data_IF_348538768804
#
_entry.id   IF_348538768804
#
_cell.length_a   1.000
_cell.length_b   1.000
_cell.length_c   1.000
_cell.angle_alpha   90.00
_cell.angle_beta   90.00
_cell.angle_gamma   90.00
#
_symmetry.space_group_name_H-M   'P 1'
#
loop_
_entity.id
_entity.type
_entity.pdbx_description
1 polymer ?
#
# COMPACT_ATOMS: atom_id res chain seq x y z
N UNK A 1 -1.85 2.30 -30.33
CA UNK A 1 -2.77 2.29 -28.48
C UNK A 1 -2.22 1.07 -28.51
N UNK A 2 -1.71 0.40 -26.94
CA UNK A 2 -2.02 -0.78 -26.54
C UNK A 2 -3.34 -0.85 -25.92
N UNK A 3 -4.38 -1.73 -26.77
CA UNK A 3 -5.62 -1.93 -26.20
C UNK A 3 -5.95 -3.23 -25.33
N UNK A 4 -4.58 -3.51 -24.54
CA UNK A 4 -5.03 -5.32 -23.61
C UNK A 4 -5.93 -3.93 -22.14
N UNK A 5 -6.57 -5.11 -22.33
CA UNK A 5 -7.53 -3.94 -20.90
C UNK A 5 -6.87 -3.55 -19.39
N UNK A 6 -5.47 -4.34 -19.24
CA UNK A 6 -4.82 -4.15 -18.38
C UNK A 6 -3.93 -2.40 -18.41
N UNK A 7 -3.50 -2.64 -19.79
CA UNK A 7 -2.54 -0.98 -19.58
C UNK A 7 -4.07 -0.10 -20.13
N UNK A 8 -5.46 0.00 -20.26
CA UNK A 8 -6.56 0.86 -20.25
C UNK A 8 -6.24 0.93 -18.87
N UNK A 9 -6.47 0.09 -18.30
CA UNK A 9 -6.98 0.07 -16.44
C UNK A 9 -5.66 0.83 -15.92
N UNK A 10 -4.49 0.46 -16.43
CA UNK A 10 -2.84 1.19 -15.84
C UNK A 10 -3.32 2.59 -16.44
N UNK A 11 -3.94 3.71 -17.21
CA UNK A 11 -3.95 4.44 -17.67
C UNK A 11 -5.02 5.23 -16.66
N UNK A 12 -6.08 4.48 -16.47
CA UNK A 12 -7.06 5.38 -15.86
C UNK A 12 -6.78 5.51 -14.25
N UNK A 13 -5.79 4.17 -13.45
CA UNK A 13 -5.76 4.30 -12.27
C UNK A 13 -4.21 4.90 -11.67
N UNK A 14 -3.14 5.18 -12.55
CA UNK A 14 -1.64 6.00 -12.55
C UNK A 14 -2.10 7.28 -12.40
N UNK A 15 -1.14 7.99 -11.11
CA UNK A 15 -1.21 9.36 -11.25
C UNK A 15 0.26 9.65 -10.70
N UNK A 16 0.58 11.55 -10.56
CA UNK A 16 1.86 11.55 -10.49
C UNK A 16 1.98 12.11 -8.98
N UNK A 17 3.14 11.92 -8.40
CA UNK A 17 2.51 12.24 -6.68
C UNK A 17 4.06 12.19 -5.93
N UNK A 18 4.41 12.83 -4.70
CA UNK A 18 5.50 12.74 -4.09
C UNK A 18 5.26 13.09 -2.92
N UNK A 19 5.65 12.71 -1.94
CA UNK A 19 5.84 12.10 -0.25
C UNK A 19 7.34 12.46 0.24
N UNK A 20 7.66 13.03 1.26
CA UNK A 20 9.03 13.00 2.59
C UNK A 20 8.44 12.55 3.77
N UNK A 21 9.48 11.88 4.29
CA UNK A 21 9.64 12.01 5.24
C UNK A 21 11.02 12.51 6.37
N UNK A 22 10.91 13.24 7.80
CA UNK A 22 11.72 13.27 8.17
C UNK A 22 12.07 12.24 9.71
N UNK A 23 13.40 11.20 9.83
CA UNK A 23 13.18 10.47 10.72
C UNK A 23 14.72 11.13 11.43
N UNK A 24 14.58 10.74 12.82
CA UNK A 24 15.33 11.09 14.11
C UNK A 24 15.50 9.95 14.68
N UNK A 25 16.94 9.44 14.94
CA UNK A 25 16.96 8.88 16.85
C UNK A 25 17.05 8.78 17.81
N UNK A 26 16.40 10.56 17.96
CA UNK A 26 15.98 10.89 19.18
C UNK A 26 14.84 10.45 20.01
N UNK A 27 15.52 10.52 20.72
CA UNK A 27 14.43 9.55 22.01
C UNK A 27 13.21 11.13 22.42
N UNK A 28 11.74 10.78 22.70
CA UNK A 28 10.76 11.80 23.51
C UNK A 28 9.68 11.56 23.28
N UNK A 29 9.13 12.35 24.48
CA UNK A 29 7.36 11.64 24.36
C UNK A 29 6.42 11.98 23.35
N UNK A 30 5.70 11.20 23.31
CA UNK A 30 4.55 11.44 22.21
C UNK A 30 5.19 11.26 20.48
N UNK A 31 6.85 11.03 20.54
CA UNK A 31 7.10 11.00 19.48
C UNK A 31 6.39 9.53 18.59
N UNK A 32 5.97 9.61 17.60
CA UNK A 32 5.76 8.33 16.79
C UNK A 32 7.20 7.67 16.75
N UNK A 33 7.38 5.83 16.97
CA UNK A 33 8.56 5.30 16.33
C UNK A 33 7.90 4.20 15.83
N UNK A 34 8.58 4.24 14.54
CA UNK A 34 8.57 2.70 13.19
C UNK A 34 9.44 1.60 13.32
N UNK A 35 8.66 0.49 13.44
CA UNK A 35 10.13 -0.56 12.94
C UNK A 35 8.77 -1.64 12.67
N UNK A 36 9.13 -3.04 13.56
CA UNK A 36 8.59 -3.87 13.03
C UNK A 36 8.37 -4.24 11.70
N UNK A 37 9.62 -3.88 10.75
CA UNK A 37 9.25 -4.04 9.65
C UNK A 37 9.44 -5.46 8.91
N UNK A 38 8.47 -6.47 7.62
CA UNK A 38 8.18 -7.13 7.41
C UNK A 38 8.09 -7.60 5.90
N UNK A 39 8.28 -8.52 5.45
CA UNK A 39 8.53 -8.63 3.82
C UNK A 39 7.74 -10.01 3.51
N UNK A 40 7.00 -10.28 2.51
CA UNK A 40 6.71 -11.51 1.76
C UNK A 40 7.10 -11.42 0.51
N UNK A 41 7.60 -12.41 -0.12
CA UNK A 41 7.80 -12.24 -1.43
C UNK A 41 7.00 -13.67 -1.78
N UNK A 42 6.63 -13.29 -2.68
CA UNK A 42 5.82 -14.42 -3.76
C UNK A 42 6.06 -14.69 -5.04
N UNK A 43 7.15 -14.95 -5.59
CA UNK A 43 8.40 -15.46 -7.05
C UNK A 43 7.12 -16.06 -7.96
N UNK A 44 6.43 -17.25 -7.59
CA UNK A 44 5.55 -17.79 -8.18
C UNK A 44 4.42 -17.15 -9.03
N UNK A 45 4.48 -15.73 -8.75
CA UNK A 45 3.35 -14.75 -9.06
C UNK A 45 4.06 -13.45 -9.86
N UNK A 46 5.45 -13.40 -10.03
CA UNK A 46 6.44 -12.69 -10.21
C UNK A 46 5.65 -11.79 -11.84
N UNK A 47 5.21 -12.96 -13.08
CA UNK A 47 4.52 -12.50 -13.72
C UNK A 47 2.95 -11.62 -13.96
N UNK A 48 2.71 -11.23 -12.37
CA UNK A 48 0.92 -10.93 -12.43
C UNK A 48 0.86 -9.15 -12.30
N UNK A 49 2.34 -8.89 -11.88
CA UNK A 49 2.34 -7.71 -11.47
C UNK A 49 3.95 -7.19 -12.02
N UNK A 50 4.49 -6.55 -13.25
CA UNK A 50 5.82 -6.19 -13.23
C UNK A 50 5.98 -5.53 -14.45
N UNK A 51 6.87 -4.62 -14.40
CA UNK A 51 7.09 -3.11 -15.56
C UNK A 51 7.90 -4.26 -16.81
N UNK A 52 7.15 -3.94 -17.96
CA UNK A 52 8.38 -4.33 -18.90
C UNK A 52 8.81 -3.05 -19.67
N UNK A 53 10.01 -2.99 -20.53
CA UNK A 53 10.70 -1.94 -21.41
C UNK A 53 9.53 -2.53 -22.89
N UNK A 54 8.85 -0.96 -23.43
CA UNK A 54 8.14 -1.45 -24.41
C UNK A 54 8.37 -0.17 -25.32
N UNK A 55 9.04 -0.26 -26.45
CA UNK A 55 9.58 0.65 -27.61
C UNK A 55 10.00 2.24 -26.48
N UNK A 56 11.26 2.04 -25.80
CA UNK A 56 11.69 3.00 -25.15
C UNK A 56 10.73 3.64 -23.63
N UNK A 57 9.93 2.93 -23.58
CA UNK A 57 9.27 3.11 -22.30
C UNK A 57 8.57 2.24 -21.42
N UNK A 58 8.30 2.50 -19.67
CA UNK A 58 7.82 1.69 -19.08
C UNK A 58 6.84 1.32 -19.46
N UNK A 59 6.32 -0.07 -19.62
CA UNK A 59 4.90 -0.21 -19.65
C UNK A 59 4.54 -1.36 -18.29
N UNK A 60 3.20 -0.73 -17.76
CA UNK A 60 2.88 -1.78 -16.16
C UNK A 60 2.13 -2.73 -16.89
N UNK A 61 2.13 -4.09 -16.45
CA UNK A 61 1.46 -5.21 -16.96
C UNK A 61 0.97 -5.40 -15.54
N UNK A 62 -0.34 -5.54 -15.32
CA UNK A 62 -1.27 -5.96 -14.49
C UNK A 62 -2.19 -7.13 -14.84
N UNK A 63 -2.06 -7.83 -14.30
CA UNK A 63 -2.97 -9.46 -14.21
C UNK A 63 -4.09 -9.18 -13.51
N UNK A 64 -5.41 -9.45 -13.66
CA UNK A 64 -6.97 -9.32 -13.09
C UNK A 64 -6.98 -10.04 -11.70
N UNK A 65 -5.63 -11.01 -11.22
CA UNK A 65 -5.90 -11.63 -10.03
C UNK A 65 -4.78 -10.72 -9.12
N UNK A 66 -4.29 -9.68 -9.09
CA UNK A 66 -3.73 -9.20 -8.71
C UNK A 66 -4.33 -8.24 -7.25
N UNK A 67 -5.55 -8.35 -7.02
CA UNK A 67 -6.41 -7.86 -6.25
C UNK A 67 -6.20 -8.85 -4.87
N UNK A 68 -6.70 -10.04 -5.67
CA UNK A 68 -6.84 -11.27 -4.41
C UNK A 68 -5.68 -11.98 -3.91
N UNK A 69 -4.13 -11.76 -5.16
CA UNK A 69 -2.89 -11.93 -4.60
C UNK A 69 -2.09 -10.99 -3.36
N UNK A 70 -2.30 -9.88 -3.57
CA UNK A 70 -1.90 -8.56 -2.49
C UNK A 70 -3.11 -9.01 -1.33
N UNK A 71 -4.24 -9.26 -1.54
CA UNK A 71 -4.95 -9.09 -0.29
C UNK A 71 -4.11 -10.50 0.71
N UNK A 72 -3.96 -11.92 -0.12
CA UNK A 72 -3.36 -12.76 0.40
C UNK A 72 -1.93 -12.91 0.90
N UNK A 73 -1.20 -12.13 -0.05
CA UNK A 73 0.22 -11.74 0.81
C UNK A 73 0.32 -10.93 2.26
N UNK A 74 -0.79 -9.48 1.66
CA UNK A 74 -0.72 -8.86 2.88
C UNK A 74 -1.67 -9.65 4.22
N UNK A 75 -2.19 -10.49 3.97
CA UNK A 75 -3.05 -11.62 5.21
C UNK A 75 -1.77 -12.01 5.71
N UNK A 76 -0.95 -12.65 5.25
CA UNK A 76 0.02 -13.85 6.13
C UNK A 76 0.81 -12.52 6.90
N UNK A 77 1.24 -11.11 6.09
CA UNK A 77 1.74 -9.98 7.11
C UNK A 77 0.52 -9.37 8.43
N UNK A 78 -0.51 -10.03 8.39
CA UNK A 78 -1.40 -9.03 9.15
C UNK A 78 -1.61 -10.49 10.10
N UNK A 79 -1.59 -11.15 9.90
CA UNK A 79 -1.66 -12.36 10.93
C UNK A 79 -0.06 -12.79 12.01
N UNK A 80 0.87 -11.56 11.30
CA UNK A 80 1.74 -12.01 12.38
C UNK A 80 2.02 -10.24 13.39
N UNK A 81 1.23 -9.57 13.25
CA UNK A 81 1.08 -8.64 13.78
C UNK A 81 0.82 -9.28 15.44
N UNK A 82 1.50 -8.04 16.49
CA UNK A 82 1.82 -8.72 18.09
C UNK A 82 0.03 -8.31 18.76
N UNK A 83 -0.42 -6.81 17.73
CA UNK A 83 -1.49 -6.53 18.60
C UNK A 83 -1.90 -5.87 17.55
N UNK A 84 -3.93 -5.48 18.08
CA UNK A 84 -4.28 -4.55 16.98
C UNK A 84 -3.78 -3.54 16.64
N UNK A 85 -3.93 -2.49 15.65
CA UNK A 85 -3.63 -1.20 15.60
C UNK A 85 -4.84 0.12 15.81
N UNK A 86 -4.69 0.75 16.21
CA UNK A 86 -5.71 1.99 16.74
C UNK A 86 -6.58 2.44 14.55
N UNK A 87 -5.51 2.01 13.73
CA UNK A 87 -5.84 1.99 12.20
C UNK A 87 -5.17 1.20 11.18
N UNK A 88 -5.34 0.83 10.78
CA UNK A 88 -4.80 0.32 9.63
C UNK A 88 -4.55 1.04 7.95
N UNK A 89 -3.36 1.59 7.68
CA UNK A 89 -2.98 1.96 6.29
C UNK A 89 -2.36 1.26 5.30
N UNK A 90 -2.75 1.63 4.41
CA UNK A 90 -2.23 0.72 3.28
C UNK A 90 -2.31 1.72 1.84
N UNK A 91 -0.93 0.87 1.07
CA UNK A 91 -1.06 1.41 -0.58
C UNK A 91 -1.90 1.77 -1.17
N UNK A 92 -2.49 1.79 -2.58
CA UNK A 92 -3.61 2.61 -3.03
C UNK A 92 -3.60 1.81 -4.41
N UNK A 93 -3.72 0.23 -4.51
CA UNK A 93 -3.62 -0.28 -5.17
C UNK A 93 -4.64 -0.31 -6.12
N UNK A 94 -5.71 0.23 -6.24
CA UNK A 94 -7.00 0.22 -6.76
C UNK A 94 -8.26 -0.13 -6.06
N UNK A 95 -9.08 0.38 -6.24
CA UNK A 95 -10.18 0.00 -5.83
C UNK A 95 -10.69 -1.49 -5.33
N UNK A 96 -10.77 -2.54 -6.19
CA UNK A 96 -10.83 -3.93 -5.95
C UNK A 96 -9.99 -4.08 -4.91
N UNK A 97 -8.51 -3.84 -5.26
CA UNK A 97 -7.68 -4.16 -4.15
C UNK A 97 -7.94 -3.64 -2.94
N UNK A 98 -8.38 -2.49 -2.61
CA UNK A 98 -8.64 -2.29 -1.80
C UNK A 98 -10.07 -3.08 -0.70
N UNK A 99 -11.05 -3.02 -1.81
CA UNK A 99 -11.98 -4.16 -0.99
C UNK A 99 -11.71 -4.89 -0.78
N UNK A 100 -10.33 -6.06 -1.29
CA UNK A 100 -10.29 -7.18 -1.24
C UNK A 100 -9.46 -7.32 0.30
N UNK A 101 -8.34 -6.08 0.46
CA UNK A 101 -7.98 -5.88 1.40
C UNK A 101 -8.72 -5.80 2.81
N UNK A 102 -9.36 -4.55 2.83
CA UNK A 102 -10.74 -4.80 3.73
C UNK A 102 -11.14 -6.19 4.26
N UNK A 103 -11.82 -6.93 3.08
CA UNK A 103 -12.31 -8.00 3.45
C UNK A 103 -11.70 -9.23 4.11
N UNK A 104 -9.99 -9.41 3.55
CA UNK A 104 -8.92 -10.34 4.22
C UNK A 104 -8.50 -9.85 5.59
N UNK A 105 -8.44 -8.51 6.06
CA UNK A 105 -8.27 -7.70 7.36
C UNK A 105 -9.22 -7.83 8.38
N UNK A 106 -10.46 -7.42 7.76
CA UNK A 106 -11.30 -7.03 8.87
C UNK A 106 -11.26 -5.89 9.18
N UNK A 107 -10.47 -4.95 8.29
CA UNK A 107 -10.47 -3.51 8.67
C UNK A 107 -10.68 -3.02 7.93
N UNK A 108 -11.22 -1.46 7.98
CA UNK A 108 -11.68 -0.26 6.84
C UNK A 108 -10.29 0.51 7.07
N UNK A 109 -10.35 0.85 5.74
CA UNK A 109 -9.46 1.72 4.73
C UNK A 109 -9.69 2.89 4.51
N UNK A 110 -10.10 4.21 5.03
CA UNK A 110 -10.67 5.46 4.69
C UNK A 110 -9.77 6.23 4.00
N UNK A 111 -8.84 6.08 5.15
CA UNK A 111 -7.26 6.99 4.55
C UNK A 111 -7.19 6.56 2.75
N UNK A 112 -6.60 5.41 2.69
CA UNK A 112 -6.27 5.21 1.77
C UNK A 112 -7.65 4.95 0.42
N UNK A 113 -8.42 4.96 0.80
CA UNK A 113 -9.83 5.45 -0.66
C UNK A 113 -10.19 6.65 -0.67
N UNK A 114 -9.77 7.73 0.51
CA UNK A 114 -9.05 8.96 0.15
C UNK A 114 -8.55 9.48 -1.03
N UNK A 115 -7.27 8.93 -0.71
CA UNK A 115 -6.15 8.98 -1.23
C UNK A 115 -6.47 8.56 -2.62
N UNK A 116 -6.48 7.09 -3.40
CA UNK A 116 -7.37 6.33 -3.96
C UNK A 116 -8.38 8.23 -5.06
N UNK A 117 -9.25 8.37 -4.05
CA UNK A 117 -9.95 9.12 -4.75
C UNK A 117 -9.82 10.21 -5.19
N UNK A 118 -8.36 11.17 -4.21
CA UNK A 118 -8.26 12.50 -4.80
C UNK A 118 -6.71 12.80 -5.68
N UNK A 119 -5.58 11.52 -5.26
CA UNK A 119 -4.87 11.36 -6.14
C UNK A 119 -4.63 10.03 -6.79
N UNK A 120 -5.14 9.16 -7.12
CA UNK A 120 -5.07 8.17 -7.18
C UNK A 120 -4.23 6.92 -7.36
N UNK A 121 -3.69 5.83 -7.70
CA UNK A 121 -2.04 5.46 -7.47
C UNK A 121 -1.10 6.19 -7.96
N UNK A 122 -0.53 6.88 -7.35
CA UNK A 122 1.14 7.29 -7.19
C UNK A 122 1.83 6.58 -7.68
N UNK A 123 1.60 5.37 -7.22
CA UNK A 123 2.78 4.38 -6.29
C UNK A 123 3.30 4.26 -5.23
N UNK A 124 4.34 4.60 -4.78
CA UNK A 124 5.01 4.61 -3.67
C UNK A 124 4.81 6.04 -2.48
N UNK A 125 4.33 6.73 -2.79
CA UNK A 125 4.03 7.79 -1.98
C UNK A 125 2.54 7.77 -1.45
N UNK A 126 1.61 6.89 -1.92
CA UNK A 126 0.58 6.92 -1.58
C UNK A 126 0.29 6.15 0.05
N UNK A 127 1.38 5.74 0.13
CA UNK A 127 0.80 4.99 1.57
C UNK A 127 1.22 5.84 2.52
N UNK A 128 2.32 6.88 1.96
CA UNK A 128 2.84 8.28 3.33
C UNK A 128 1.45 9.17 2.76
N UNK A 129 0.43 9.63 1.92
CA UNK A 129 -0.91 10.27 1.67
C UNK A 129 -1.18 9.93 2.74
N UNK A 130 -1.68 8.81 3.08
CA UNK A 130 -2.69 7.69 3.68
C UNK A 130 -2.03 8.16 5.32
N UNK A 131 -0.93 7.89 5.65
CA UNK A 131 -0.65 8.31 6.91
C UNK A 131 -0.49 9.98 7.14
N UNK A 132 -0.21 10.50 6.16
CA UNK A 132 -0.37 11.75 6.27
C UNK A 132 -1.79 12.71 6.83
N UNK A 133 -2.40 11.99 6.22
CA UNK A 133 -4.22 11.98 6.10
C UNK A 133 -4.91 11.38 7.68
N UNK A 134 -4.04 10.36 8.45
CA UNK A 134 -4.39 9.84 9.73
C UNK A 134 -3.80 10.76 10.93
N UNK A 135 -2.50 11.13 10.53
CA UNK A 135 -2.02 12.22 11.46
C UNK A 135 -2.38 12.98 11.57
N UNK A 136 -3.33 13.54 10.80
CA UNK A 136 -4.08 15.15 10.51
C UNK A 136 -5.21 14.87 11.47
N UNK A 137 -5.84 13.80 11.61
CA UNK A 137 -7.28 13.97 11.64
C UNK A 137 -7.38 13.11 13.19
N UNK A 138 -6.54 11.90 14.07
CA UNK A 138 -6.43 11.81 15.11
C UNK A 138 -5.36 11.97 15.84
N UNK A 139 -5.46 13.09 17.29
CA UNK A 139 -4.78 13.01 18.51
C UNK A 139 -4.75 11.98 18.97
N UNK A 140 -5.43 11.07 19.00
CA UNK A 140 -5.44 9.92 20.14
C UNK A 140 -4.93 8.68 19.76
N UNK A 141 -4.50 8.31 18.50
CA UNK A 141 -4.24 7.23 17.88
C UNK A 141 -2.71 6.93 18.71
N UNK A 142 -2.48 5.75 18.78
CA UNK A 142 -1.30 5.17 19.34
C UNK A 142 -0.56 4.30 18.89
N UNK A 143 -1.31 4.11 18.12
CA UNK A 143 -0.87 2.35 16.98
C UNK A 143 -1.10 2.56 15.41
N UNK A 144 -0.37 2.31 14.62
CA UNK A 144 -0.73 1.73 13.24
C UNK A 144 0.07 1.17 12.58
N UNK A 145 -1.32 -0.11 11.59
CA UNK A 145 -0.01 -0.94 10.90
C UNK A 145 0.16 -0.31 9.62
N UNK A 146 0.75 -0.28 9.17
CA UNK A 146 1.30 -0.01 7.40
C UNK A 146 1.91 -1.15 6.83
N UNK A 147 1.00 -0.84 5.60
CA UNK A 147 1.16 -2.10 3.93
C UNK A 147 1.28 -1.42 3.01
N UNK A 148 1.97 -1.78 2.13
CA UNK A 148 1.82 -2.42 0.41
C UNK A 148 2.65 -3.07 -0.48
N UNK A 149 2.14 -3.05 -1.31
CA UNK A 149 2.52 -4.54 -2.31
C UNK A 149 2.78 -4.36 -3.45
N UNK A 150 3.15 -4.85 -4.49
CA UNK A 150 4.20 -4.60 -5.53
C UNK A 150 4.54 -5.58 -6.28
N UNK A 151 5.48 -5.04 -8.05
CA UNK A 151 6.33 -5.86 -8.68
C UNK A 151 7.00 -6.89 -8.15
N UNK A 152 6.62 -8.20 -8.49
CA UNK A 152 7.60 -9.07 -7.69
C UNK A 152 7.18 -10.45 -7.79
N UNK A 153 6.02 -10.87 -7.09
CA UNK A 153 5.35 -10.21 -6.38
C UNK A 153 5.63 -9.96 -4.82
N UNK A 154 5.63 -8.92 -4.13
CA UNK A 154 6.28 -8.72 -3.08
C UNK A 154 4.97 -8.21 -2.12
N UNK A 155 5.04 -8.20 -0.86
CA UNK A 155 4.42 -7.25 0.09
C UNK A 155 5.00 -6.79 1.37
N UNK A 156 4.53 -5.79 2.12
CA UNK A 156 5.23 -4.94 3.04
C UNK A 156 4.56 -4.60 4.26
N UNK A 157 5.53 -4.60 5.20
CA UNK A 157 4.11 -4.33 6.88
C UNK A 157 5.60 -3.07 7.60
N UNK A 158 5.00 -2.44 8.31
CA UNK A 158 5.86 -1.79 9.11
C UNK A 158 4.39 -1.49 10.23
N UNK A 159 5.02 -1.48 11.65
CA UNK A 159 4.04 -0.64 12.88
C UNK A 159 4.45 0.58 13.38
N UNK A 160 3.72 1.53 13.46
CA UNK A 160 4.02 2.57 14.04
C UNK A 160 3.86 2.78 15.82
N UNK A 161 4.28 3.78 16.23
CA UNK A 161 3.53 3.35 17.74
C UNK A 161 4.14 4.68 18.44
N UNK A 162 3.36 5.29 19.75
CA UNK A 162 3.99 6.18 20.31
C UNK A 162 3.37 5.99 21.90
#
# INVERSE_FOLDING_TARGET
MNEEPGVLISMCLFGDGASAAIWSDEEGDGRWKVGKFDTIHVPEHREKIRFINSGGKLENKLHRIVPELAADAVEKLWQKRQTDPDQVLAHTGGRDVIEALEKRMGWELPETRAVLKNAGNCSSPCILFALEERLRQSENDSRYWLTSFGAGFSAHSCEMWR
#
